data_IF_246763598863
#
_entry.id   IF_246763598863
#
_cell.length_a   1.000
_cell.length_b   1.000
_cell.length_c   1.000
_cell.angle_alpha   90.00
_cell.angle_beta   90.00
_cell.angle_gamma   90.00
#
_symmetry.space_group_name_H-M   'P 1'
#
loop_
_entity.id
_entity.type
_entity.pdbx_description
1 polymer ?
#
# COMPACT_ATOMS: atom_id res chain seq x y z
N UNK A 1 -1.05 -30.08 -21.68
CA UNK A 1 -0.64 -28.66 -21.49
C UNK A 1 0.28 -27.80 -20.69
N UNK A 2 0.56 -26.88 -21.28
CA UNK A 2 1.43 -25.86 -19.91
C UNK A 2 0.35 -25.13 -19.44
N UNK A 3 0.20 -25.53 -17.45
CA UNK A 3 -0.71 -24.22 -17.30
C UNK A 3 -0.96 -23.08 -17.55
N UNK A 4 -1.64 -22.39 -18.04
CA UNK A 4 -2.83 -20.98 -18.09
C UNK A 4 -2.98 -20.64 -16.66
N UNK A 5 -2.66 -19.15 -16.45
CA UNK A 5 -2.58 -18.51 -15.47
C UNK A 5 -3.69 -17.06 -15.67
N UNK A 6 -4.70 -17.23 -15.22
CA UNK A 6 -6.15 -16.50 -15.30
C UNK A 6 -5.19 -15.40 -14.12
N UNK A 7 -5.25 -14.24 -14.22
CA UNK A 7 -5.31 -13.48 -12.80
C UNK A 7 -6.79 -12.36 -13.05
N UNK A 8 -6.67 -12.46 -11.97
CA UNK A 8 -8.61 -12.09 -11.85
C UNK A 8 -8.45 -10.24 -11.31
N UNK A 9 -7.15 -10.57 -11.00
CA UNK A 9 -7.26 -8.76 -9.48
C UNK A 9 -7.93 -7.94 -11.04
N UNK A 10 -7.86 -6.73 -9.94
CA UNK A 10 -8.10 -5.71 -10.82
C UNK A 10 -7.37 -5.11 -11.71
N UNK A 11 -7.54 -3.84 -12.64
CA UNK A 11 -6.38 -3.09 -13.34
C UNK A 11 -6.16 -2.50 -12.55
N UNK A 12 -4.78 -1.93 -12.47
CA UNK A 12 -3.78 -2.20 -13.80
C UNK A 12 -3.21 -3.46 -12.93
N UNK A 13 -3.28 -3.97 -12.21
CA UNK A 13 -2.49 -5.00 -11.52
C UNK A 13 -2.72 -6.26 -12.15
N UNK A 14 -3.42 -6.50 -12.50
CA UNK A 14 -3.55 -8.14 -13.43
C UNK A 14 -3.41 -7.82 -14.82
N UNK A 15 -3.00 -6.83 -15.28
CA UNK A 15 -1.90 -6.68 -16.69
C UNK A 15 -1.18 -6.47 -16.52
N UNK A 16 -0.46 -5.72 -15.30
CA UNK A 16 1.15 -6.20 -14.84
C UNK A 16 1.65 -7.54 -14.44
N UNK A 17 0.74 -8.15 -13.82
CA UNK A 17 0.84 -9.92 -13.60
C UNK A 17 1.19 -10.51 -14.48
N UNK A 18 0.41 -10.56 -15.45
CA UNK A 18 0.38 -10.86 -17.09
C UNK A 18 1.94 -10.18 -17.84
N UNK A 19 2.17 -9.62 -18.17
CA UNK A 19 3.53 -9.16 -18.40
C UNK A 19 4.21 -9.72 -17.82
N UNK A 20 4.55 -9.71 -16.53
CA UNK A 20 5.67 -10.27 -15.58
C UNK A 20 5.47 -12.10 -15.84
N UNK A 21 4.62 -12.56 -16.10
CA UNK A 21 4.20 -13.65 -16.50
C UNK A 21 4.81 -14.12 -17.64
N UNK A 22 4.45 -13.64 -18.62
CA UNK A 22 5.01 -13.19 -20.58
C UNK A 22 6.15 -13.12 -20.32
N UNK A 23 7.29 -12.02 -19.73
CA UNK A 23 8.26 -12.32 -19.34
C UNK A 23 9.40 -13.47 -19.08
N UNK A 24 8.41 -14.28 -18.90
CA UNK A 24 8.76 -15.63 -18.41
C UNK A 24 8.99 -16.39 -19.00
N UNK A 25 7.85 -16.32 -19.99
CA UNK A 25 7.47 -17.66 -20.73
C UNK A 25 6.44 -18.26 -20.45
N UNK A 26 5.70 -17.62 -19.49
CA UNK A 26 4.33 -18.49 -18.37
C UNK A 26 3.38 -17.84 -19.06
N UNK A 27 2.32 -18.68 -19.90
CA UNK A 27 1.31 -17.82 -20.71
C UNK A 27 0.03 -17.57 -19.50
N UNK A 28 -0.20 -16.10 -19.94
CA UNK A 28 -1.16 -15.76 -18.42
C UNK A 28 -2.28 -14.68 -19.78
N UNK A 29 -3.76 -14.32 -19.25
CA UNK A 29 -4.25 -13.51 -19.25
C UNK A 29 -4.82 -12.34 -18.26
N UNK A 30 -5.40 -11.12 -18.31
CA UNK A 30 -5.79 -10.44 -17.40
C UNK A 30 -7.33 -10.33 -17.42
N UNK A 31 -7.82 -11.34 -16.73
CA UNK A 31 -9.22 -11.33 -16.85
C UNK A 31 -9.86 -10.41 -15.37
N UNK A 32 -10.04 -8.91 -14.86
CA UNK A 32 -10.32 -8.20 -13.91
C UNK A 32 -11.74 -8.36 -13.77
N UNK A 33 -12.30 -9.25 -12.50
CA UNK A 33 -13.29 -9.54 -11.79
C UNK A 33 -13.97 -8.28 -10.59
N UNK A 34 -12.92 -7.05 -10.50
CA UNK A 34 -12.79 -6.08 -9.31
C UNK A 34 -12.44 -4.95 -9.82
N UNK A 35 -13.06 -3.88 -9.91
CA UNK A 35 -12.97 -2.47 -10.20
C UNK A 35 -13.08 -1.82 -8.84
N UNK A 36 -11.75 -0.99 -8.15
CA UNK A 36 -11.38 -0.38 -7.16
C UNK A 36 -12.07 0.69 -6.96
N UNK A 37 -12.81 1.73 -6.10
CA UNK A 37 -12.90 2.72 -6.35
C UNK A 37 -12.38 3.72 -5.05
N UNK A 38 -12.12 4.67 -5.42
CA UNK A 38 -11.28 5.53 -4.35
C UNK A 38 -12.47 6.39 -3.88
N UNK A 39 -12.58 5.84 -2.08
CA UNK A 39 -13.10 7.17 -1.42
C UNK A 39 -12.13 7.44 -0.51
N UNK A 40 -11.99 8.68 -0.79
CA UNK A 40 -11.07 9.70 -0.30
C UNK A 40 -11.62 9.38 1.22
N UNK A 41 -10.57 9.19 2.39
CA UNK A 41 -11.18 9.22 3.81
C UNK A 41 -10.33 10.82 4.09
N UNK A 42 -11.59 10.86 4.70
CA UNK A 42 -11.28 12.90 5.22
C UNK A 42 -9.85 12.37 6.74
N UNK A 43 -9.15 12.99 6.11
CA UNK A 43 -7.86 12.97 7.13
C UNK A 43 -7.80 14.24 8.19
N UNK A 44 -7.54 13.48 9.22
CA UNK A 44 -6.93 14.41 10.56
C UNK A 44 -6.15 15.42 9.83
N UNK A 45 -6.61 16.83 10.66
CA UNK A 45 -6.00 17.71 9.83
C UNK A 45 -4.57 18.01 10.78
N UNK A 46 -4.32 17.19 11.34
CA UNK A 46 -2.88 17.22 11.92
C UNK A 46 -2.43 16.01 12.21
N UNK A 47 -0.91 15.55 11.31
CA UNK A 47 -0.34 14.59 11.47
C UNK A 47 0.97 14.03 12.87
N UNK A 48 0.45 15.09 14.09
CA UNK A 48 1.46 15.21 14.86
C UNK A 48 0.85 14.30 15.73
N UNK A 49 -0.95 14.27 15.83
CA UNK A 49 -1.64 13.24 16.33
C UNK A 49 -1.24 12.22 16.19
N UNK A 50 -0.55 11.11 14.80
CA UNK A 50 -0.20 9.86 15.27
C UNK A 50 1.08 9.87 15.48
N UNK A 51 1.35 8.22 15.73
CA UNK A 51 2.76 7.59 15.51
C UNK A 51 3.20 7.61 14.43
N UNK A 52 2.80 7.35 13.34
CA UNK A 52 2.93 6.50 11.95
C UNK A 52 1.81 5.70 11.20
N UNK A 53 2.17 5.99 9.93
CA UNK A 53 0.88 5.30 9.44
C UNK A 53 1.05 3.70 9.11
N UNK A 54 -0.13 2.67 8.52
CA UNK A 54 -0.36 1.55 8.13
C UNK A 54 -0.69 1.90 6.80
N UNK A 55 -0.12 0.59 5.98
CA UNK A 55 -0.33 0.83 4.68
C UNK A 55 -0.21 -0.51 3.97
N UNK A 56 -1.81 -1.41 3.93
CA UNK A 56 -1.72 -2.71 3.73
C UNK A 56 -2.15 -3.00 2.53
N UNK A 57 -2.26 -1.85 1.91
CA UNK A 57 -2.60 -2.24 0.20
C UNK A 57 -2.01 -0.72 -0.55
N UNK A 58 -1.24 -1.00 -2.02
CA UNK A 58 -1.53 0.04 -2.83
C UNK A 58 -2.31 1.74 -3.27
N UNK A 59 -3.05 0.87 -3.23
CA UNK A 59 -4.77 1.35 -3.53
C UNK A 59 -4.96 2.41 -2.19
N UNK A 60 -4.55 2.34 -0.70
CA UNK A 60 -4.64 3.01 0.29
C UNK A 60 -3.66 3.95 0.45
N UNK A 61 -2.48 3.73 -0.30
CA UNK A 61 -1.95 4.75 -0.40
C UNK A 61 -2.36 5.85 -1.34
N UNK A 62 -2.91 5.18 -3.18
CA UNK A 62 -3.38 6.39 -3.77
C UNK A 62 -4.50 6.98 -3.36
N UNK A 63 -5.31 6.29 -2.54
CA UNK A 63 -6.65 6.79 -1.88
C UNK A 63 -6.27 7.99 -0.79
N UNK A 64 -4.93 7.81 0.12
CA UNK A 64 -4.54 8.68 0.96
C UNK A 64 -3.87 10.19 0.49
N UNK A 65 -3.05 10.01 -0.85
CA UNK A 65 -2.43 10.89 -1.87
C UNK A 65 -4.07 11.36 -1.95
N UNK A 66 -4.99 10.75 -3.04
CA UNK A 66 -6.17 11.96 -3.38
C UNK A 66 -6.57 12.53 -2.22
N UNK A 67 -6.45 12.16 -1.16
CA UNK A 67 -6.82 12.80 0.13
C UNK A 67 -6.42 14.17 0.51
N UNK A 68 -5.20 13.96 -0.09
CA UNK A 68 -4.20 15.17 0.77
C UNK A 68 -4.50 16.55 -0.62
N UNK A 69 -5.39 15.86 -1.92
CA UNK A 69 -5.46 16.86 -2.97
C UNK A 69 -4.17 17.36 -3.26
N UNK A 70 -3.73 18.71 -3.64
CA UNK A 70 -2.74 19.44 -4.32
C UNK A 70 -1.94 19.99 -3.14
N UNK A 71 -2.02 19.77 -1.64
CA UNK A 71 -1.18 20.56 -0.35
C UNK A 71 -0.23 19.22 -0.40
N UNK A 72 -0.04 18.36 -1.00
CA UNK A 72 0.96 17.38 -0.38
C UNK A 72 1.50 16.77 0.77
N UNK A 73 2.17 15.92 1.25
CA UNK A 73 2.85 15.20 2.20
C UNK A 73 2.76 16.11 3.40
N UNK A 74 2.95 17.27 3.73
CA UNK A 74 3.11 18.19 4.56
C UNK A 74 4.08 16.88 5.36
N UNK A 75 3.21 17.31 7.02
CA UNK A 75 3.97 16.54 7.97
C UNK A 75 3.36 14.56 7.76
N UNK A 76 3.12 14.31 7.16
CA UNK A 76 2.46 13.15 6.81
C UNK A 76 3.99 12.45 6.04
N UNK A 77 4.85 13.44 5.70
CA UNK A 77 6.40 12.83 5.38
C UNK A 77 7.48 12.37 6.12
N UNK A 78 7.36 12.88 7.20
CA UNK A 78 7.96 12.74 8.28
C UNK A 78 7.57 11.10 9.42
N UNK A 79 6.12 10.61 8.59
CA UNK A 79 5.81 9.77 10.02
C UNK A 79 6.37 8.47 9.12
N UNK A 80 6.36 7.58 10.08
CA UNK A 80 6.92 6.26 9.68
C UNK A 80 6.09 5.35 9.19
N UNK A 81 6.46 4.95 8.27
CA UNK A 81 5.43 4.26 7.47
C UNK A 81 5.85 2.29 7.54
N UNK A 82 4.61 1.55 8.23
CA UNK A 82 4.52 0.54 8.48
C UNK A 82 3.86 -0.65 7.03
N UNK A 83 4.45 -0.96 5.82
CA UNK A 83 3.71 -1.33 4.48
C UNK A 83 3.91 -3.00 4.60
N UNK A 84 2.41 -3.56 4.04
CA UNK A 84 2.37 -4.95 4.02
C UNK A 84 2.70 -4.89 2.34
N UNK A 85 3.66 -6.02 2.04
CA UNK A 85 4.29 -6.09 0.60
C UNK A 85 4.96 -4.95 0.32
N UNK A 86 6.02 -6.12 -0.69
CA UNK A 86 6.95 -4.86 -1.53
C UNK A 86 5.98 -3.38 -2.55
N UNK A 87 5.49 -4.09 -3.28
CA UNK A 87 4.42 -3.39 -4.15
C UNK A 87 4.10 -1.95 -3.17
N UNK A 88 3.45 -2.12 -2.12
CA UNK A 88 2.62 -0.64 -1.14
C UNK A 88 4.06 -0.33 -1.31
N UNK A 89 4.90 -0.58 -0.14
CA UNK A 89 6.19 0.09 0.17
C UNK A 89 6.55 0.22 -1.17
N UNK A 90 6.95 0.06 -2.19
CA UNK A 90 7.20 0.76 -3.92
C UNK A 90 6.57 2.24 -4.16
N UNK A 91 5.07 1.48 -4.34
CA UNK A 91 4.85 3.13 -4.24
C UNK A 91 4.26 4.11 -3.37
N UNK A 92 4.49 3.79 -1.89
CA UNK A 92 4.63 4.62 -0.79
C UNK A 92 6.66 5.18 -0.94
N UNK A 93 7.14 4.51 -0.85
CA UNK A 93 8.45 5.76 -1.44
C UNK A 93 8.33 6.63 -2.50
N UNK A 94 8.06 5.88 -3.74
CA UNK A 94 7.67 6.80 -4.58
C UNK A 94 7.14 7.97 -4.34
N UNK A 95 6.01 7.84 -3.63
CA UNK A 95 5.39 9.12 -2.64
C UNK A 95 6.11 9.75 -2.01
N UNK A 96 6.96 9.41 -1.45
CA UNK A 96 7.73 10.18 -0.75
C UNK A 96 7.45 10.16 0.94
N UNK A 97 6.46 8.79 1.09
CA UNK A 97 6.78 8.60 2.67
C UNK A 97 7.79 7.64 2.91
N UNK A 98 8.26 7.96 4.50
CA UNK A 98 9.18 7.41 5.03
C UNK A 98 8.83 5.71 5.42
N UNK A 99 9.48 4.56 4.49
CA UNK A 99 8.53 3.53 5.26
C UNK A 99 10.06 2.99 5.40
N UNK A 100 9.45 2.51 6.95
CA UNK A 100 10.03 2.21 7.89
C UNK A 100 10.54 0.46 7.80
N UNK A 101 9.12 -0.46 7.39
CA UNK A 101 8.86 -1.69 7.87
C UNK A 101 8.23 -2.12 6.49
N UNK A 102 8.43 -3.52 6.03
CA UNK A 102 7.58 -4.27 5.32
C UNK A 102 7.74 -5.50 5.16
N UNK A 103 6.28 -5.66 5.87
CA UNK A 103 5.62 -6.91 6.14
C UNK A 103 5.15 -7.87 4.81
N UNK A 104 5.81 -9.03 4.92
CA UNK A 104 5.36 -10.18 3.76
C UNK A 104 3.82 -10.53 4.03
N UNK A 105 3.65 -11.41 3.18
CA UNK A 105 2.18 -11.98 3.03
C UNK A 105 0.96 -11.36 3.04
N UNK A 106 0.62 -10.65 4.49
CA UNK A 106 -0.54 -9.83 4.82
C UNK A 106 -0.59 -9.16 5.97
N UNK A 107 -1.50 -8.47 5.85
CA UNK A 107 -2.06 -7.65 7.64
C UNK A 107 -1.12 -8.44 9.08
N UNK A 108 -1.66 -9.51 9.30
CA UNK A 108 -1.51 -10.19 10.40
C UNK A 108 0.19 -10.21 10.60
N UNK A 109 1.43 -10.01 9.48
CA UNK A 109 2.83 -9.65 9.62
C UNK A 109 3.03 -8.72 10.22
N UNK A 110 2.31 -7.62 10.15
CA UNK A 110 2.79 -6.38 10.38
C UNK A 110 2.69 -6.19 12.24
N UNK A 111 1.83 -6.69 13.35
CA UNK A 111 2.10 -6.23 14.72
C UNK A 111 3.11 -6.50 15.20
N UNK A 112 3.95 -7.46 14.82
CA UNK A 112 5.01 -7.86 15.66
C UNK A 112 6.27 -7.45 15.23
N UNK A 113 6.11 -6.54 13.24
CA UNK A 113 7.41 -5.72 13.68
C UNK A 113 7.16 -4.15 13.60
N UNK A 114 5.91 -3.83 13.85
CA UNK A 114 5.39 -2.48 14.50
C UNK A 114 5.73 -2.61 15.88
N UNK A 115 5.98 -3.59 16.72
CA UNK A 115 6.34 -3.55 17.97
C UNK A 115 7.43 -3.82 18.09
N UNK A 116 8.33 -3.89 17.31
CA UNK A 116 10.03 -4.04 17.01
C UNK A 116 10.39 -2.72 16.49
N UNK A 117 9.64 -1.80 16.36
CA UNK A 117 10.29 -0.84 15.12
C UNK A 117 9.33 0.63 15.52
N UNK A 118 8.59 0.80 16.36
CA UNK A 118 7.47 1.62 16.09
C UNK A 118 8.13 2.39 17.83
N UNK A 119 8.39 3.53 18.33
CA UNK A 119 8.54 4.49 19.40
C UNK A 119 7.02 4.90 19.55
N UNK A 120 6.21 4.31 19.75
CA UNK A 120 4.47 4.72 20.01
C UNK A 120 4.38 5.93 20.36
N UNK A 121 5.05 5.92 21.42
CA UNK A 121 5.05 7.44 22.45
C UNK A 121 3.61 7.14 23.33
N UNK A 122 2.73 6.32 23.15
CA UNK A 122 1.36 6.32 23.09
C UNK A 122 0.27 6.73 22.36
N UNK A 123 0.81 7.40 21.40
CA UNK A 123 -0.07 8.10 20.25
C UNK A 123 -0.65 6.86 19.17
N UNK A 124 -1.53 7.10 18.69
CA UNK A 124 -2.01 5.92 17.92
C UNK A 124 -1.45 5.89 16.34
N UNK A 125 -1.51 4.57 15.43
CA UNK A 125 -1.14 4.90 14.40
C UNK A 125 -2.34 4.81 13.58
N UNK A 126 -2.53 5.80 12.24
CA UNK A 126 -3.24 5.89 11.32
C UNK A 126 -3.07 4.62 10.52
N UNK A 127 -4.69 4.00 10.20
CA UNK A 127 -4.50 2.93 8.84
C UNK A 127 -5.55 3.31 8.26
N UNK A 128 -5.59 4.32 6.90
CA UNK A 128 -6.30 4.62 5.98
C UNK A 128 -6.88 3.66 5.42
N UNK A 129 -7.82 2.38 5.82
CA UNK A 129 -8.42 1.49 4.58
C UNK A 129 -9.59 1.97 3.61
#
# INVERSE_FOLDING_TARGET
>A
MAPFILSVRPLPDSQLDSDTLARRGVPALAAPLLEPHLIAPILPADPSLYAGLIFTSRHAVDGFLAALGDGGLGGWATLPVFAVGRATARVARAARFSVKVTGQGGGSSLPPLIHQHADVGGLPLLWPA
#
